data_IF_275409055963
#
_entry.id   IF_275409055963
#
_cell.length_a   1.000
_cell.length_b   1.000
_cell.length_c   1.000
_cell.angle_alpha   90.00
_cell.angle_beta   90.00
_cell.angle_gamma   90.00
#
_symmetry.space_group_name_H-M   'P 1'
#
loop_
_entity.id
_entity.type
_entity.pdbx_description
1 polymer ?
#
# COMPACT_ATOMS: atom_id res chain seq x y z
N UNK A 1 -18.82 -14.26 11.38
CA UNK A 1 -19.81 -13.84 10.31
C UNK A 1 -19.28 -13.86 9.24
N UNK A 2 -19.15 -15.10 8.09
CA UNK A 2 -18.50 -14.73 6.88
C UNK A 2 -18.23 -13.53 6.28
N UNK A 3 -17.78 -12.63 5.80
CA UNK A 3 -18.47 -11.27 5.23
C UNK A 3 -18.55 -12.13 3.56
N UNK A 4 -19.82 -11.90 2.76
CA UNK A 4 -20.19 -11.86 2.17
C UNK A 4 -19.97 -10.99 1.01
N UNK A 5 -18.65 -10.60 1.12
CA UNK A 5 -18.55 -9.51 -0.07
C UNK A 5 -17.57 -10.32 -0.95
N UNK A 6 -18.40 -9.36 -2.37
CA UNK A 6 -17.82 -10.58 -3.22
C UNK A 6 -16.52 -9.04 -3.93
N UNK A 7 -16.20 -9.36 -5.22
CA UNK A 7 -14.88 -8.62 -5.60
C UNK A 7 -15.54 -7.41 -6.33
N UNK A 8 -16.82 -7.45 -7.08
CA UNK A 8 -17.72 -6.78 -7.33
C UNK A 8 -18.28 -5.23 -5.98
N UNK A 9 -18.35 -5.97 -5.01
CA UNK A 9 -18.77 -4.91 -3.72
C UNK A 9 -17.69 -3.88 -3.99
N UNK A 10 -16.76 -4.11 -4.15
CA UNK A 10 -15.55 -3.18 -4.14
C UNK A 10 -15.69 -1.86 -4.90
N UNK A 11 -15.56 -1.21 -4.08
CA UNK A 11 -15.65 0.59 -4.75
C UNK A 11 -14.68 1.17 -5.38
N UNK A 12 -13.29 1.36 -4.39
CA UNK A 12 -12.63 1.53 -4.25
C UNK A 12 -11.27 0.17 -4.34
N UNK A 13 -9.99 0.83 -5.28
CA UNK A 13 -8.96 -0.39 -5.25
C UNK A 13 -7.18 0.07 -5.09
N UNK A 14 -6.74 0.20 -4.13
CA UNK A 14 -5.34 1.08 -4.03
C UNK A 14 -4.39 -0.65 -3.67
N UNK A 15 -3.23 -0.59 -4.15
CA UNK A 15 -2.25 -1.26 -4.27
C UNK A 15 -0.59 -0.47 -3.18
N UNK A 16 -0.27 -0.73 -2.39
CA UNK A 16 1.14 -0.38 -1.72
C UNK A 16 1.95 0.07 -2.90
N UNK A 17 2.37 -1.16 -3.67
CA UNK A 17 3.44 -1.03 -5.42
C UNK A 17 2.68 -2.32 -5.84
N UNK A 18 3.65 -2.17 -7.22
CA UNK A 18 3.47 -3.12 -8.28
C UNK A 18 4.11 -4.63 -8.00
N UNK A 19 4.79 -5.35 -7.04
CA UNK A 19 5.08 -6.05 -6.71
C UNK A 19 3.93 -7.40 -6.69
N UNK A 20 4.42 -8.99 -7.26
CA UNK A 20 3.39 -9.82 -7.78
C UNK A 20 3.01 -10.24 -6.50
N UNK A 21 3.28 -10.13 -5.31
CA UNK A 21 2.46 -10.95 -4.02
C UNK A 21 1.85 -9.39 -3.38
N UNK A 22 1.85 -8.39 -3.46
CA UNK A 22 0.79 -7.44 -3.70
C UNK A 22 -0.31 -7.30 -4.61
N UNK A 23 -0.08 -7.68 -5.87
CA UNK A 23 -1.48 -7.56 -7.08
C UNK A 23 -1.82 -8.77 -7.61
N UNK A 24 -1.33 -10.23 -7.15
CA UNK A 24 -1.65 -11.88 -7.31
C UNK A 24 -3.28 -11.52 -7.60
N UNK A 25 -4.05 -11.06 -7.30
CA UNK A 25 -5.47 -10.94 -7.11
C UNK A 25 -6.33 -9.88 -7.83
N UNK A 26 -5.44 -8.77 -8.61
CA UNK A 26 -5.41 -7.38 -8.88
C UNK A 26 -6.80 -7.50 -10.41
N UNK A 27 -6.20 -8.73 -11.01
CA UNK A 27 -7.52 -8.96 -11.88
C UNK A 27 -9.11 -8.97 -11.54
N UNK A 28 -9.10 -9.43 -10.56
CA UNK A 28 -10.30 -9.86 -10.02
C UNK A 28 -11.37 -8.81 -9.27
N UNK A 29 -10.56 -7.63 -9.33
CA UNK A 29 -11.47 -6.18 -8.73
C UNK A 29 -11.11 -4.92 -9.87
N UNK A 30 -10.96 -5.84 -11.15
CA UNK A 30 -10.84 -4.24 -12.28
C UNK A 30 -12.14 -3.89 -12.27
N UNK A 31 -13.17 -3.85 -11.97
CA UNK A 31 -14.59 -2.97 -11.68
C UNK A 31 -14.65 -2.04 -11.02
N UNK A 32 -13.60 -2.30 -10.01
CA UNK A 32 -13.35 -1.14 -9.03
C UNK A 32 -12.59 0.44 -9.51
N UNK A 33 -12.79 1.40 -9.04
CA UNK A 33 -11.97 2.62 -9.20
C UNK A 33 -10.73 2.26 -8.95
N UNK A 34 -9.47 1.86 -9.59
CA UNK A 34 -8.30 1.78 -9.08
C UNK A 34 -7.67 3.27 -8.78
N UNK A 35 -6.92 3.29 -7.58
CA UNK A 35 -6.16 4.38 -7.17
C UNK A 35 -4.86 3.83 -7.46
N UNK A 36 -4.08 5.16 -7.80
CA UNK A 36 -3.03 4.40 -8.57
C UNK A 36 -1.46 5.94 -8.60
N UNK A 37 -0.71 5.85 -8.52
CA UNK A 37 0.59 7.25 -8.76
C UNK A 37 0.90 6.91 -10.34
N UNK A 38 1.05 7.41 -11.29
CA UNK A 38 1.39 7.72 -12.66
C UNK A 38 2.44 6.46 -12.70
N UNK A 39 3.42 6.97 -11.70
CA UNK A 39 5.26 5.93 -12.14
C UNK A 39 4.88 4.95 -11.57
N UNK A 40 3.75 4.82 -10.97
CA UNK A 40 3.96 2.81 -10.32
C UNK A 40 3.29 2.31 -11.42
N UNK A 41 1.92 2.89 -12.21
CA UNK A 41 1.13 2.32 -13.17
C UNK A 41 2.19 1.96 -14.59
N UNK A 42 2.97 3.16 -14.53
CA UNK A 42 3.73 3.12 -16.11
C UNK A 42 4.90 2.11 -15.98
N UNK A 43 5.50 1.87 -14.82
CA UNK A 43 6.64 0.45 -14.12
C UNK A 43 5.48 -0.84 -14.70
N UNK A 44 4.07 -0.82 -14.28
CA UNK A 44 3.31 -1.69 -14.68
C UNK A 44 3.20 -2.63 -15.72
N UNK A 45 3.02 -1.50 -16.58
CA UNK A 45 2.49 -1.52 -18.15
C UNK A 45 3.85 -0.91 -19.10
N UNK A 46 5.00 -0.93 -18.84
CA UNK A 46 6.00 -0.58 -19.68
C UNK A 46 5.90 -1.98 -20.41
N UNK A 47 7.33 -1.74 -21.77
CA UNK A 47 6.96 -2.76 -22.56
C UNK A 47 8.03 -3.70 -21.91
N UNK A 48 8.98 -3.54 -21.18
CA UNK A 48 10.08 -4.24 -20.25
C UNK A 48 9.33 -4.25 -18.77
N UNK A 49 8.35 -4.39 -17.86
CA UNK A 49 8.21 -4.72 -16.80
C UNK A 49 9.07 -4.55 -15.42
N UNK A 50 9.03 -4.49 -14.86
CA UNK A 50 10.24 -5.21 -13.32
C UNK A 50 9.89 -6.44 -13.59
N UNK A 51 11.40 -7.06 -13.34
CA UNK A 51 10.97 -8.54 -12.93
C UNK A 51 10.43 -9.39 -11.90
N UNK A 52 10.40 -8.61 -11.05
CA UNK A 52 8.98 -8.24 -9.90
C UNK A 52 8.03 -8.29 -9.75
N UNK A 53 7.41 -8.01 -10.85
CA UNK A 53 6.09 -7.73 -11.32
C UNK A 53 6.07 -9.56 -12.18
N UNK A 54 4.38 -9.39 -11.89
CA UNK A 54 3.97 -10.69 -12.98
C UNK A 54 2.18 -9.99 -13.16
N UNK A 55 2.74 -9.87 -15.03
CA UNK A 55 1.97 -8.85 -15.51
C UNK A 55 0.01 -9.60 -15.73
N UNK A 56 0.20 -11.04 -15.92
CA UNK A 56 -0.66 -11.99 -15.79
C UNK A 56 -1.99 -11.76 -14.92
N UNK A 57 -1.23 -11.26 -13.76
CA UNK A 57 -2.01 -10.85 -12.32
C UNK A 57 -3.02 -9.37 -12.35
N UNK A 58 -2.53 -8.35 -13.20
CA UNK A 58 -2.84 -7.33 -13.38
C UNK A 58 -3.57 -6.62 -14.76
N UNK A 59 -3.48 -7.55 -15.76
CA UNK A 59 -3.52 -7.00 -17.26
C UNK A 59 -4.83 -6.41 -17.39
N UNK A 60 -6.02 -6.81 -16.13
CA UNK A 60 -7.32 -6.25 -16.63
C UNK A 60 -7.32 -4.91 -16.34
N UNK A 61 -6.72 -4.15 -15.22
CA UNK A 61 -6.69 -3.11 -14.87
C UNK A 61 -5.86 -2.18 -15.86
N UNK A 62 -5.40 -2.42 -17.02
CA UNK A 62 -4.59 -1.67 -17.93
C UNK A 62 -5.60 -0.40 -18.30
N UNK A 63 -7.06 -1.55 -18.40
CA UNK A 63 -8.95 -0.53 -19.04
C UNK A 63 -9.34 -0.14 -17.96
N UNK A 64 -8.87 -0.62 -16.75
CA UNK A 64 -9.86 -0.44 -15.51
C UNK A 64 -10.48 1.25 -15.36
N UNK A 65 -11.86 1.16 -14.70
CA UNK A 65 -12.00 3.16 -14.47
C UNK A 65 -10.40 2.99 -13.56
N UNK A 66 -9.56 4.10 -13.73
CA UNK A 66 -8.79 4.47 -12.61
C UNK A 66 -8.82 6.08 -12.52
N UNK A 67 -8.38 6.25 -10.96
CA UNK A 67 -8.27 8.05 -10.76
C UNK A 67 -5.98 7.64 -10.21
N UNK A 68 -5.26 8.53 -11.46
CA UNK A 68 -4.80 9.06 -11.33
C UNK A 68 -3.98 10.36 -9.66
N UNK A 69 -3.28 9.43 -8.74
CA UNK A 69 -3.01 10.34 -7.62
C UNK A 69 -1.52 11.05 -7.87
N UNK A 70 -1.98 12.82 -7.91
CA UNK A 70 -0.54 13.47 -8.59
C UNK A 70 0.07 13.93 -7.24
N UNK A 71 -0.71 13.98 -6.24
CA UNK A 71 -0.24 14.55 -4.99
C UNK A 71 0.36 14.04 -3.72
N UNK A 72 1.33 14.15 -3.34
CA UNK A 72 2.28 13.36 -2.50
C UNK A 72 1.00 12.45 -0.75
N UNK A 73 0.25 13.73 -0.91
CA UNK A 73 -1.19 12.73 -0.40
C UNK A 73 -2.28 12.96 -0.75
N UNK A 74 -3.37 11.89 -0.70
CA UNK A 74 -4.97 11.39 -1.43
C UNK A 74 -5.57 11.01 -0.49
N UNK A 75 -6.53 11.94 0.12
CA UNK A 75 -7.85 11.50 1.20
C UNK A 75 -8.78 11.13 -0.06
N UNK A 76 -9.28 9.65 0.01
CA UNK A 76 -9.90 8.80 -0.44
C UNK A 76 -11.25 9.65 -0.39
N UNK A 77 -12.01 9.23 1.08
CA UNK A 77 -12.96 10.02 1.03
C UNK A 77 -13.21 11.95 1.13
N UNK A 78 -12.36 12.64 1.70
CA UNK A 78 -12.29 13.94 1.55
C UNK A 78 -12.79 14.04 3.25
N UNK A 79 -12.70 13.17 4.11
CA UNK A 79 -12.81 13.15 5.80
C UNK A 79 -11.89 13.09 6.45
N UNK A 80 -10.69 12.77 6.09
CA UNK A 80 -9.50 12.53 6.59
C UNK A 80 -9.36 10.91 6.89
N UNK A 81 -10.35 10.45 6.90
CA UNK A 81 -10.53 8.60 7.43
C UNK A 81 -9.55 7.76 6.78
N UNK A 82 -9.18 8.24 5.65
CA UNK A 82 -8.86 7.17 4.43
C UNK A 82 -7.22 8.03 3.73
N UNK A 83 -6.31 8.15 4.38
CA UNK A 83 -5.75 8.72 3.22
C UNK A 83 -3.90 7.92 2.46
N UNK A 84 -4.30 8.02 1.33
CA UNK A 84 -2.92 7.39 0.55
C UNK A 84 -1.57 8.25 1.11
N UNK A 85 -0.22 7.95 0.90
CA UNK A 85 0.92 8.75 1.34
C UNK A 85 1.71 8.04 0.66
N UNK A 86 2.44 9.06 -0.32
CA UNK A 86 3.42 8.49 -1.16
C UNK A 86 4.78 8.64 -0.53
N UNK A 87 5.37 6.89 -0.74
CA UNK A 87 6.91 6.81 0.52
C UNK A 87 7.50 5.95 -1.08
N UNK A 88 8.35 6.63 -1.66
CA UNK A 88 8.96 5.85 -2.67
C UNK A 88 10.06 5.33 -2.34
N UNK A 89 10.87 4.62 -3.05
CA UNK A 89 12.47 3.95 -3.05
C UNK A 89 11.99 2.37 -3.07
N UNK A 90 11.05 1.62 -2.40
CA UNK A 90 10.93 0.63 -2.42
C UNK A 90 10.50 0.12 -4.05
N UNK A 91 9.85 0.88 -4.53
CA UNK A 91 9.11 1.23 -6.16
C UNK A 91 9.16 2.16 -6.17
N UNK A 92 9.30 2.89 -7.48
CA UNK A 92 8.84 4.14 -7.82
C UNK A 92 7.61 5.18 -7.18
N UNK A 93 6.88 3.90 -7.29
CA UNK A 93 5.50 4.81 -6.83
C UNK A 93 4.85 4.32 -5.45
N UNK A 94 5.61 3.90 -4.68
CA UNK A 94 5.80 2.98 -3.43
C UNK A 94 5.04 3.70 -2.72
N UNK A 95 3.79 3.63 -2.03
CA UNK A 95 2.94 4.35 -1.37
C UNK A 95 2.31 3.21 0.12
N UNK A 96 1.74 4.51 1.61
CA UNK A 96 1.41 3.64 2.30
C UNK A 96 0.22 3.97 2.63
N UNK A 97 -0.33 3.66 3.59
CA UNK A 97 -2.21 3.81 4.26
C UNK A 97 -2.40 4.08 5.04
N UNK A 98 -2.73 5.52 5.40
CA UNK A 98 -3.55 6.02 6.69
C UNK A 98 -4.83 5.72 6.86
N UNK A 99 -5.33 4.85 7.81
CA UNK A 99 -6.79 4.96 8.55
C UNK A 99 -6.69 5.33 9.60
N UNK A 100 -7.66 6.58 9.85
CA UNK A 100 -8.58 6.67 11.22
C UNK A 100 -10.02 6.28 11.56
N UNK A 101 -9.52 5.06 12.47
CA UNK A 101 -10.69 4.06 12.58
C UNK A 101 -11.44 4.71 14.27
N UNK A 102 -12.89 4.67 13.98
CA UNK A 102 -13.22 5.57 15.47
C UNK A 102 -12.82 4.96 16.96
N UNK A 103 -12.36 3.46 17.13
CA UNK A 103 -11.82 2.95 18.47
C UNK A 103 -10.78 2.73 18.19
N UNK A 104 -10.18 2.48 17.32
CA UNK A 104 -8.70 1.46 17.14
C UNK A 104 -7.51 2.89 17.04
N UNK A 105 -8.18 4.20 16.57
CA UNK A 105 -7.21 5.44 16.39
C UNK A 105 -7.12 4.81 15.24
N UNK A 106 -5.07 6.21 14.88
CA UNK A 106 -4.49 6.07 13.43
C UNK A 106 -3.67 4.52 13.09
N UNK A 107 -4.15 3.96 12.45
CA UNK A 107 -3.05 2.91 11.92
C UNK A 107 -2.55 3.22 10.43
N UNK A 108 -1.15 2.92 10.19
CA UNK A 108 -0.25 3.27 8.74
C UNK A 108 -0.16 1.79 9.04
N UNK A 109 -0.51 1.43 7.43
CA UNK A 109 -0.07 0.41 6.34
C UNK A 109 1.15 0.57 5.75
N UNK A 110 2.07 -0.22 5.84
CA UNK A 110 3.52 0.12 5.59
C UNK A 110 3.39 -0.33 4.02
N UNK A 111 2.73 -1.34 3.91
CA UNK A 111 3.37 -1.95 2.32
C UNK A 111 4.64 -2.34 2.82
N UNK A 112 5.57 -2.60 2.18
CA UNK A 112 7.16 -2.80 1.90
C UNK A 112 8.28 -1.66 2.50
N UNK A 113 7.46 -0.25 2.59
CA UNK A 113 8.36 0.77 3.29
C UNK A 113 9.37 0.13 3.77
N UNK A 114 9.07 -1.08 5.06
CA UNK A 114 9.51 -1.79 6.31
C UNK A 114 9.55 -3.11 5.29
N UNK A 115 10.07 -4.30 5.33
CA UNK A 115 9.35 -5.49 5.04
C UNK A 115 9.88 -6.52 6.78
N UNK A 116 10.45 -5.98 7.85
CA UNK A 116 10.75 -6.45 9.20
C UNK A 116 10.70 -5.22 10.26
N UNK A 117 10.12 -5.66 11.40
CA UNK A 117 10.65 -4.54 12.54
C UNK A 117 11.93 -4.17 13.02
N UNK A 118 13.31 -5.19 12.48
CA UNK A 118 14.63 -5.46 12.67
C UNK A 118 14.71 -4.00 11.11
N UNK A 119 14.66 -4.07 10.02
CA UNK A 119 14.28 -3.03 8.85
C UNK A 119 14.42 -1.48 9.86
N UNK A 120 13.45 -1.04 9.99
CA UNK A 120 12.99 -0.11 10.87
C UNK A 120 13.77 0.30 12.05
N UNK A 121 14.15 -1.07 13.28
CA UNK A 121 15.06 -0.65 14.05
C UNK A 121 16.69 -0.24 14.19
N UNK A 122 17.04 -1.44 12.69
CA UNK A 122 18.43 -1.13 12.17
C UNK A 122 18.66 -0.53 10.97
N UNK A 123 17.61 0.45 10.84
CA UNK A 123 17.53 1.70 9.61
C UNK A 123 17.95 1.13 8.16
N UNK A 124 17.84 -0.55 7.91
CA UNK A 124 18.39 -1.34 6.97
C UNK A 124 17.25 -1.25 5.53
N UNK A 125 18.19 -0.86 4.57
CA UNK A 125 17.34 -0.88 3.00
C UNK A 125 17.29 -2.00 2.55
N UNK A 126 16.31 -2.54 1.44
CA UNK A 126 16.75 -4.09 1.01
C UNK A 126 17.34 -3.61 -0.37
N UNK A 127 18.24 -4.49 -1.12
CA UNK A 127 18.95 -4.59 -1.45
C UNK A 127 18.31 -4.49 -2.99
N UNK A 128 17.22 -4.69 -3.23
CA UNK A 128 16.30 -4.89 -4.54
C UNK A 128 15.27 -3.57 -4.43
N UNK A 129 15.56 -2.28 -3.63
CA UNK A 129 14.60 -1.42 -3.34
C UNK A 129 15.06 -0.53 -4.92
N UNK A 130 14.16 -0.08 -5.52
CA UNK A 130 14.25 0.85 -6.52
C UNK A 130 15.43 1.99 -6.30
N UNK A 131 15.50 2.59 -5.42
CA UNK A 131 16.40 3.64 -5.20
C UNK A 131 16.06 3.78 -3.33
N UNK A 132 17.83 3.04 -3.10
CA UNK A 132 18.06 3.26 -2.07
C UNK A 132 18.10 4.33 -1.61
N UNK A 133 18.36 5.22 -1.92
CA UNK A 133 18.98 6.39 -1.39
C UNK A 133 17.74 7.17 -0.91
N UNK A 134 16.43 6.85 -1.75
CA UNK A 134 14.96 7.33 -1.69
C UNK A 134 14.10 6.80 -0.08
N UNK A 135 14.51 5.26 -0.18
CA UNK A 135 13.62 4.76 0.98
C UNK A 135 14.02 5.60 2.31
N UNK A 136 15.12 5.81 2.75
CA UNK A 136 15.70 6.36 4.16
C UNK A 136 14.54 7.78 4.08
N UNK A 137 14.60 8.98 3.25
CA UNK A 137 13.90 9.39 3.27
C UNK A 137 12.17 9.18 3.53
N UNK A 138 11.72 8.44 3.12
CA UNK A 138 10.69 8.42 3.08
C UNK A 138 10.25 7.46 4.04
N UNK A 139 10.76 6.86 4.87
CA UNK A 139 11.18 6.35 6.19
C UNK A 139 10.61 7.66 7.05
N UNK A 140 11.61 8.17 6.72
CA UNK A 140 11.76 9.31 7.82
C UNK A 140 10.54 10.47 7.96
N UNK A 141 10.22 10.60 6.30
CA UNK A 141 8.62 11.43 6.49
C UNK A 141 7.88 10.62 7.11
N UNK A 142 7.75 9.27 7.13
CA UNK A 142 6.66 8.28 7.79
C UNK A 142 6.62 8.22 9.33
N UNK A 143 7.98 8.58 9.76
CA UNK A 143 7.98 8.43 10.97
C UNK A 143 7.39 9.68 11.92
N UNK A 144 8.12 10.93 10.76
CA UNK A 144 7.85 12.41 10.96
C UNK A 144 5.79 11.98 11.49
N UNK A 145 5.03 11.65 10.42
CA UNK A 145 3.86 11.63 10.97
C UNK A 145 3.49 10.29 11.78
N UNK A 146 3.84 9.59 12.05
CA UNK A 146 3.35 8.56 12.90
C UNK A 146 3.40 9.07 14.25
N UNK A 147 4.64 9.88 14.86
CA UNK A 147 4.98 10.84 15.89
C UNK A 147 4.52 11.85 15.65
N UNK A 148 3.46 12.74 15.03
CA UNK A 148 2.64 13.97 14.62
C UNK A 148 1.24 13.46 15.16
N UNK A 149 0.51 11.83 14.64
CA UNK A 149 -0.34 11.20 14.35
C UNK A 149 -0.88 10.65 15.67
N UNK A 150 0.07 9.80 16.21
CA UNK A 150 -0.02 9.00 17.02
C UNK A 150 -0.13 7.39 16.89
N UNK A 151 -0.13 7.79 15.56
CA UNK A 151 -0.73 6.52 14.74
C UNK A 151 0.52 5.20 14.53
N UNK A 152 -0.19 3.61 15.32
CA UNK A 152 0.12 2.63 15.11
C UNK A 152 0.80 2.56 13.35
N UNK A 153 1.80 1.76 13.23
CA UNK A 153 2.48 1.28 11.98
C UNK A 153 2.31 -0.32 12.15
N UNK A 154 2.06 -0.94 11.55
CA UNK A 154 1.67 -2.63 10.91
C UNK A 154 2.41 -2.70 9.68
N UNK A 155 3.36 -3.18 9.60
CA UNK A 155 4.40 -3.87 8.81
C UNK A 155 4.32 -5.14 8.45
N UNK A 156 3.86 -5.56 6.81
CA UNK A 156 2.97 -6.94 6.21
C UNK A 156 3.67 -7.73 5.88
N UNK A 157 5.47 -7.68 6.46
CA UNK A 157 5.47 -9.05 6.38
C UNK A 157 6.57 -9.45 7.78
N UNK A 158 5.60 -8.50 8.57
CA UNK A 158 6.22 -9.21 10.04
C UNK A 158 4.97 -10.27 10.64
N UNK A 159 5.59 -11.16 10.49
CA UNK A 159 4.72 -12.76 11.28
C UNK A 159 4.37 -12.50 12.24
N UNK A 160 5.44 -11.88 13.18
CA UNK A 160 4.39 -11.55 14.93
C UNK A 160 3.71 -10.90 15.13
N UNK A 161 4.17 -9.43 14.53
CA UNK A 161 2.70 -8.79 14.33
C UNK A 161 1.66 -8.73 13.71
N UNK A 162 1.93 -9.44 12.59
CA UNK A 162 0.56 -10.00 11.86
C UNK A 162 -0.32 -10.87 12.59
N UNK A 163 0.43 -11.83 13.63
CA UNK A 163 -0.43 -12.91 14.42
C UNK A 163 -1.11 -12.55 15.26
N UNK A 164 -0.91 -10.93 16.15
CA UNK A 164 -1.50 -10.54 16.71
C UNK A 164 -2.68 -9.69 16.56
N UNK A 165 -2.60 -9.70 15.33
CA UNK A 165 -3.97 -9.04 14.63
C UNK A 165 -5.28 -9.36 14.77
N UNK A 166 -6.49 -9.06 15.00
CA UNK A 166 -7.52 -9.47 14.62
C UNK A 166 -7.81 -9.73 12.59
N UNK A 167 -8.54 -10.87 12.77
CA UNK A 167 -8.69 -11.66 11.63
C UNK A 167 -9.65 -11.44 11.18
N UNK A 168 -9.90 -11.84 9.72
CA UNK A 168 -11.65 -11.44 9.28
C UNK A 168 -11.74 -13.38 9.30
N UNK A 169 -13.49 -13.11 10.36
CA UNK A 169 -14.31 -12.36 10.20
C UNK A 169 -13.98 -10.99 11.52
N UNK A 170 -13.81 -11.24 12.07
CA UNK A 170 -13.45 -9.99 13.19
C UNK A 170 -12.61 -8.56 12.01
N UNK A 171 -13.04 -7.60 12.70
CA UNK A 171 -12.52 -6.42 12.32
C UNK A 171 -11.60 -5.48 13.00
N UNK A 172 -11.14 -4.27 12.78
CA UNK A 172 -11.09 -3.23 13.23
C UNK A 172 -12.20 -2.12 13.48
N UNK A 173 -12.24 -1.17 14.24
CA UNK A 173 -13.17 0.00 14.02
C UNK A 173 -12.63 0.94 14.87
#
# INVERSE_FOLDING_TARGET
MKRDTQPIDIEYLAFSHYHYDHTANANAFATATWLVRQIERDAMFAEKPPTVTQPSYYAALKNSKTIIISDDEYDVFGDGSVIMKLAPGHTPGHQVLYLRLARTGGVVLSGDLYHFPEARTLKRVTIFDFDQAQTPVSRDAIEAFLIKTGAQLWIQHDYIGNSRLKKAPDYYE
#
